data_IF_817865935208
#
_entry.id   IF_817865935208
#
_cell.length_a   1.000
_cell.length_b   1.000
_cell.length_c   1.000
_cell.angle_alpha   90.00
_cell.angle_beta   90.00
_cell.angle_gamma   90.00
#
_symmetry.space_group_name_H-M   'P 1'
#
loop_
_entity.id
_entity.type
_entity.pdbx_description
1 polymer ?
#
# COMPACT_ATOMS: atom_id res chain seq x y z
N UNK A 1 -11.83 10.67 -4.82
CA UNK A 1 -10.54 9.80 -4.99
C UNK A 1 -9.20 10.37 -5.09
N UNK A 2 -9.09 11.41 -6.18
CA UNK A 2 -7.86 12.05 -6.03
C UNK A 2 -6.64 12.24 -5.28
N UNK A 3 -7.80 12.76 -3.91
CA UNK A 3 -6.65 12.90 -2.65
C UNK A 3 -5.93 11.43 -2.29
N UNK A 4 -6.55 10.88 -2.49
CA UNK A 4 -6.39 9.04 -2.09
C UNK A 4 -5.50 8.80 -3.11
N UNK A 5 -5.22 9.26 -4.72
CA UNK A 5 -4.38 8.54 -5.20
C UNK A 5 -3.65 9.71 -5.05
N UNK A 6 -3.15 10.79 -4.95
CA UNK A 6 -2.64 11.28 -4.53
C UNK A 6 -1.46 11.10 -3.36
N UNK A 7 -1.59 10.85 -2.02
CA UNK A 7 -1.18 10.29 -1.45
C UNK A 7 -0.72 8.83 -1.63
N UNK A 8 -1.41 7.85 -2.12
CA UNK A 8 -0.31 6.67 -3.23
C UNK A 8 0.88 7.22 -3.54
N UNK A 9 1.05 8.14 -4.40
CA UNK A 9 2.21 8.43 -5.35
C UNK A 9 3.39 9.14 -4.14
N UNK A 10 2.60 9.73 -2.96
CA UNK A 10 3.78 10.10 -1.55
C UNK A 10 4.20 8.33 -0.91
N UNK A 11 3.67 7.18 -1.23
CA UNK A 11 4.00 5.65 -0.93
C UNK A 11 5.39 5.56 -2.10
N UNK A 12 5.15 5.88 -3.06
CA UNK A 12 5.91 5.77 -3.88
C UNK A 12 7.12 6.25 -3.88
N UNK A 13 7.73 7.69 -3.16
CA UNK A 13 8.90 7.97 -2.42
C UNK A 13 9.69 7.23 -2.13
N UNK A 14 9.03 6.32 -0.86
CA UNK A 14 9.86 4.80 -0.08
C UNK A 14 10.76 4.16 -0.82
N UNK A 15 10.61 3.65 -2.40
CA UNK A 15 11.40 3.24 -3.55
C UNK A 15 12.70 3.76 -3.48
N UNK A 16 12.68 5.15 -3.09
CA UNK A 16 13.99 5.85 -3.39
C UNK A 16 15.28 5.30 -2.45
N UNK A 17 16.96 5.66 -3.23
CA UNK A 17 17.78 4.88 -2.19
C UNK A 17 17.91 5.57 -0.59
N UNK A 18 16.88 6.31 -0.58
CA UNK A 18 17.52 6.99 0.82
C UNK A 18 17.08 5.88 1.97
N UNK A 19 15.93 5.04 1.48
CA UNK A 19 15.73 4.24 2.59
C UNK A 19 16.34 2.68 2.56
N UNK A 20 16.34 1.96 3.19
CA UNK A 20 16.18 0.67 3.36
C UNK A 20 15.43 -0.24 4.39
N UNK A 21 14.82 -1.79 3.52
CA UNK A 21 13.77 -2.39 3.94
C UNK A 21 13.96 -3.39 3.77
N UNK A 22 13.18 -4.62 4.21
CA UNK A 22 12.99 -6.13 4.02
C UNK A 22 11.78 -5.95 3.09
N UNK A 23 11.60 -7.54 2.61
CA UNK A 23 10.54 -7.93 1.55
C UNK A 23 9.41 -8.05 2.33
N UNK A 24 9.68 -8.77 3.80
CA UNK A 24 8.28 -8.75 4.13
C UNK A 24 8.05 -7.38 4.90
N UNK A 25 8.31 -6.33 4.89
CA UNK A 25 8.25 -5.09 4.82
C UNK A 25 7.17 -4.25 3.90
N UNK A 26 7.47 -4.70 2.98
CA UNK A 26 7.33 -4.69 1.16
C UNK A 26 6.10 -4.93 0.94
N UNK A 27 5.65 -5.96 1.72
CA UNK A 27 4.91 -7.02 1.23
C UNK A 27 3.95 -6.41 2.57
N UNK A 28 3.95 -6.46 3.87
CA UNK A 28 2.53 -5.95 4.82
C UNK A 28 2.03 -4.44 4.17
N UNK A 29 3.11 -3.32 3.89
CA UNK A 29 2.82 -2.04 3.27
C UNK A 29 1.45 -2.40 2.52
N UNK A 30 2.49 -3.49 1.20
CA UNK A 30 1.34 -3.69 0.40
C UNK A 30 0.19 -4.16 0.37
N UNK A 31 -0.06 -5.20 1.10
CA UNK A 31 -1.40 -5.65 1.38
C UNK A 31 -1.89 -5.17 2.54
N UNK A 32 -1.51 -4.22 3.33
CA UNK A 32 -2.30 -3.12 3.91
C UNK A 32 -2.94 -2.24 3.67
N UNK A 33 -2.27 -1.96 1.93
CA UNK A 33 -3.13 -0.75 1.27
C UNK A 33 -4.34 -1.14 0.75
N UNK A 34 -4.13 -2.69 -0.19
CA UNK A 34 -5.19 -3.37 -0.74
C UNK A 34 -6.27 -3.59 0.26
N UNK A 35 -6.19 -4.24 1.49
CA UNK A 35 -7.28 -4.73 2.55
C UNK A 35 -7.86 -3.28 2.69
N UNK A 36 -7.64 -2.48 3.05
CA UNK A 36 -7.74 -1.18 3.14
C UNK A 36 -8.48 -0.41 1.77
N UNK A 37 -8.36 -0.60 1.28
CA UNK A 37 -9.31 -0.18 -0.01
C UNK A 37 -10.88 -1.26 -0.22
N UNK A 38 -10.18 -2.62 0.11
CA UNK A 38 -11.62 -3.61 0.27
C UNK A 38 -12.33 -2.94 1.35
N UNK A 39 -11.94 -2.89 2.83
CA UNK A 39 -12.41 -2.67 4.27
C UNK A 39 -13.63 -1.64 3.55
N UNK A 40 -12.71 -0.71 3.27
CA UNK A 40 -13.58 0.92 2.24
C UNK A 40 -15.10 0.66 1.58
N UNK A 41 -14.49 -0.60 0.46
CA UNK A 41 -15.24 -0.38 -0.69
C UNK A 41 -16.87 -1.37 -0.13
N UNK A 42 -16.20 -2.62 0.87
CA UNK A 42 -17.39 -3.39 1.34
C UNK A 42 -18.66 -2.08 1.65
N UNK A 43 -18.09 -0.98 2.54
CA UNK A 43 -18.93 -0.46 3.48
C UNK A 43 -19.55 0.20 2.28
N UNK A 44 -19.74 0.85 0.96
CA UNK A 44 -20.47 1.16 0.01
C UNK A 44 -21.65 -0.03 -0.52
N UNK A 45 -21.01 -1.35 -0.16
CA UNK A 45 -21.78 -2.55 -0.66
C UNK A 45 -22.40 -2.78 0.31
N UNK A 46 -22.61 -2.09 1.51
CA UNK A 46 -23.21 -2.87 2.81
C UNK A 46 -23.52 -1.60 4.04
N UNK A 47 -23.74 -0.33 3.03
CA UNK A 47 -23.75 0.83 4.16
C UNK A 47 -24.97 1.13 5.36
N UNK A 48 -25.64 0.04 5.59
CA UNK A 48 -26.68 -0.30 6.40
C UNK A 48 -26.10 -0.69 7.90
N UNK A 49 -25.14 -1.74 7.41
CA UNK A 49 -24.55 -2.76 8.30
C UNK A 49 -23.38 -1.99 8.83
N UNK A 50 -22.62 -1.35 7.90
CA UNK A 50 -20.96 -1.32 8.05
C UNK A 50 -20.68 0.32 8.26
N UNK A 51 -21.32 1.47 8.40
CA UNK A 51 -20.94 2.40 7.55
C UNK A 51 -20.63 3.01 9.90
N UNK A 52 -21.65 2.38 10.76
CA UNK A 52 -21.36 2.77 12.13
C UNK A 52 -19.89 1.60 12.43
N UNK A 53 -19.64 1.20 11.88
CA UNK A 53 -18.58 0.54 12.46
C UNK A 53 -17.19 1.00 12.62
N UNK A 54 -16.32 1.41 14.05
CA UNK A 54 -15.25 1.77 14.41
C UNK A 54 -13.94 1.61 13.04
N UNK A 55 -13.85 2.18 12.11
CA UNK A 55 -12.50 2.10 11.58
C UNK A 55 -11.14 2.42 12.10
N UNK A 56 -10.15 1.46 11.90
CA UNK A 56 -8.52 1.60 12.24
C UNK A 56 -8.22 2.92 11.51
N UNK A 57 -7.55 4.00 12.14
CA UNK A 57 -6.89 4.73 11.16
C UNK A 57 -5.32 5.05 11.13
N UNK A 58 -4.96 4.27 12.20
CA UNK A 58 -3.02 4.38 12.28
C UNK A 58 -2.45 2.71 11.85
N UNK A 59 -1.45 3.14 10.96
CA UNK A 59 -1.20 1.71 10.63
C UNK A 59 0.31 1.86 11.11
N UNK A 60 0.76 0.77 11.51
CA UNK A 60 1.70 0.21 12.37
C UNK A 60 2.68 -1.02 11.44
N UNK A 61 3.77 -0.61 11.81
CA UNK A 61 4.68 -2.27 11.39
C UNK A 61 4.89 -3.04 12.43
N UNK A 62 5.04 -2.47 13.95
CA UNK A 62 4.88 -3.14 14.95
C UNK A 62 4.18 -4.17 15.56
N UNK A 63 2.88 -3.49 15.00
CA UNK A 63 2.28 -4.29 15.56
C UNK A 63 1.83 -5.75 14.80
N UNK A 64 2.58 -6.20 13.60
CA UNK A 64 2.20 -7.56 12.79
C UNK A 64 3.63 -7.94 12.19
N UNK A 65 4.62 -7.27 12.05
CA UNK A 65 6.03 -8.12 11.48
C UNK A 65 6.94 -7.92 12.44
N UNK A 66 7.94 -8.74 12.82
CA UNK A 66 8.85 -9.13 13.50
C UNK A 66 10.12 -7.85 12.79
N UNK A 67 10.40 -6.90 12.97
CA UNK A 67 11.04 -5.63 12.94
C UNK A 67 12.84 -6.49 14.38
N UNK A 68 13.57 -6.61 13.29
CA UNK A 68 14.83 -6.85 13.81
C UNK A 68 15.60 -5.43 14.87
N UNK A 69 15.98 -5.61 16.14
CA UNK A 69 16.66 -4.23 16.62
C UNK A 69 18.16 -4.76 16.88
N UNK A 70 18.82 -3.84 16.30
CA UNK A 70 18.55 -2.48 16.00
C UNK A 70 18.77 -2.30 14.83
N UNK A 71 17.93 -1.40 14.46
CA UNK A 71 17.57 -0.73 13.32
C UNK A 71 18.87 0.20 12.64
N UNK A 72 19.21 -0.22 11.30
CA UNK A 72 19.58 1.03 10.72
C UNK A 72 19.14 2.37 10.46
N UNK A 73 19.81 3.41 10.54
CA UNK A 73 19.21 4.88 10.20
C UNK A 73 17.99 5.13 8.95
N UNK A 74 18.48 4.39 7.69
CA UNK A 74 17.43 4.14 6.74
C UNK A 74 16.01 3.31 7.01
N UNK A 75 17.01 1.99 7.64
CA UNK A 75 15.24 1.52 8.54
C UNK A 75 14.73 2.37 8.94
N UNK A 76 15.51 2.57 9.98
CA UNK A 76 14.13 3.63 11.09
C UNK A 76 13.34 4.29 10.21
N UNK A 77 14.06 5.35 8.99
CA UNK A 77 13.38 6.41 8.67
C UNK A 77 12.25 5.92 7.30
N UNK A 78 12.71 5.04 6.99
CA UNK A 78 11.63 3.67 6.05
C UNK A 78 10.41 3.76 6.85
N UNK A 79 10.33 2.79 8.07
CA UNK A 79 9.32 2.69 9.15
C UNK A 79 8.64 4.07 8.82
N UNK A 80 9.37 4.81 9.88
CA UNK A 80 8.95 6.01 10.31
C UNK A 80 7.72 6.75 9.12
N UNK A 81 8.39 6.92 8.51
CA UNK A 81 7.49 7.70 7.06
C UNK A 81 6.89 6.97 6.10
N UNK A 82 7.07 5.41 6.27
CA UNK A 82 5.72 4.70 5.93
C UNK A 82 4.56 4.55 6.84
N UNK A 83 5.16 4.41 7.89
CA UNK A 83 3.60 4.53 9.11
C UNK A 83 2.64 5.80 8.83
N UNK A 84 3.46 7.05 8.59
CA UNK A 84 3.33 8.62 8.60
C UNK A 84 2.24 8.38 7.63
N UNK A 85 2.61 7.55 6.13
CA UNK A 85 2.35 8.04 4.86
C UNK A 85 1.15 7.32 4.82
N UNK A 86 1.03 5.93 5.35
CA UNK A 86 -0.13 4.84 5.07
C UNK A 86 -1.24 5.49 6.05
N UNK A 87 -1.01 5.76 7.66
CA UNK A 87 -1.94 6.32 8.60
C UNK A 87 -2.52 7.60 7.98
N UNK A 88 -1.73 8.55 7.39
CA UNK A 88 -2.57 9.96 6.17
C UNK A 88 -3.58 9.17 5.27
N UNK A 89 -3.16 8.14 4.51
CA UNK A 89 -3.98 7.58 3.39
C UNK A 89 -5.48 6.78 4.18
N UNK A 90 -5.01 6.00 5.28
CA UNK A 90 -6.07 5.51 6.41
C UNK A 90 -6.76 6.20 6.76
N UNK A 91 -6.60 7.80 7.06
CA UNK A 91 -7.47 8.59 7.56
C UNK A 91 -8.30 9.23 6.15
N UNK A 92 -7.95 9.31 4.94
CA UNK A 92 -8.57 9.62 4.06
C UNK A 92 -9.50 9.15 3.16
N UNK A 93 -9.34 7.63 3.86
CA UNK A 93 -10.25 6.47 3.08
C UNK A 93 -11.47 6.03 4.24
N UNK A 94 -11.43 6.29 5.10
CA UNK A 94 -12.20 6.31 6.61
C UNK A 94 -12.70 7.59 6.13
N UNK A 95 -12.40 8.94 6.01
CA UNK A 95 -13.11 9.86 5.44
C UNK A 95 -14.20 9.86 4.35
N UNK A 96 -13.46 9.28 3.03
CA UNK A 96 -14.20 8.76 2.24
C UNK A 96 -15.18 7.83 2.16
N UNK A 97 -14.98 6.92 3.21
CA UNK A 97 -15.98 5.60 3.42
C UNK A 97 -17.58 6.61 4.11
N UNK A 98 -17.19 7.68 4.15
CA UNK A 98 -18.87 8.45 4.85
C UNK A 98 -19.67 8.91 3.79
N UNK A 99 -19.18 8.80 2.49
CA UNK A 99 -19.90 9.44 1.47
C UNK A 99 -20.89 7.70 1.30
N UNK A 100 -21.01 6.65 1.35
CA UNK A 100 -21.76 5.33 1.54
C UNK A 100 -22.93 6.00 2.03
N UNK A 101 -23.00 6.89 3.15
CA UNK A 101 -24.06 7.21 3.76
C UNK A 101 -25.46 7.56 2.85
N UNK A 102 -26.55 6.96 2.53
CA UNK A 102 -27.21 6.88 1.25
C UNK A 102 -28.53 8.25 1.94
N UNK A 103 -28.39 8.61 2.99
CA UNK A 103 -29.19 9.45 3.86
C UNK A 103 -28.89 10.74 3.26
N UNK A 104 -27.56 11.12 3.38
CA UNK A 104 -26.75 12.12 3.04
C UNK A 104 -26.13 12.37 1.43
N UNK A 105 -25.92 11.28 0.95
CA UNK A 105 -25.26 11.27 -0.68
C UNK A 105 -26.15 10.71 -1.18
N UNK A 106 -26.65 10.76 -2.71
CA UNK A 106 -26.40 9.71 -3.41
C UNK A 106 -25.46 9.76 -4.47
N UNK A 107 -25.40 8.08 -4.78
CA UNK A 107 -24.10 7.58 -5.46
C UNK A 107 -25.01 6.38 -6.19
N UNK A 108 -24.01 5.68 -7.53
CA UNK A 108 -24.45 4.55 -8.24
C UNK A 108 -23.26 3.73 -8.13
N UNK A 109 -23.39 2.52 -7.39
CA UNK A 109 -22.56 1.44 -7.09
C UNK A 109 -21.42 1.56 -8.22
N UNK A 110 -22.02 1.23 -9.63
CA UNK A 110 -20.83 1.51 -10.93
C UNK A 110 -19.63 2.70 -10.93
N UNK A 111 -19.76 3.44 -10.35
CA UNK A 111 -19.16 4.80 -9.84
C UNK A 111 -18.18 4.25 -9.04
N UNK A 112 -18.80 3.96 -7.98
CA UNK A 112 -17.67 3.29 -6.73
C UNK A 112 -17.39 1.85 -7.29
N UNK A 113 -17.40 0.83 -7.72
CA UNK A 113 -16.64 0.39 -8.44
C UNK A 113 -15.44 1.01 -9.69
N UNK A 114 -15.58 1.68 -10.21
CA UNK A 114 -14.99 2.96 -10.95
C UNK A 114 -13.53 3.68 -10.49
N UNK A 115 -14.27 3.92 -9.08
CA UNK A 115 -13.43 4.63 -8.55
C UNK A 115 -12.03 4.04 -7.76
N UNK A 116 -12.75 1.93 -7.05
CA UNK A 116 -11.98 1.38 -6.35
C UNK A 116 -11.15 0.75 -7.55
N UNK A 117 -11.64 0.33 -9.01
CA UNK A 117 -10.41 0.37 -9.69
C UNK A 117 -9.50 0.95 -10.24
N UNK A 118 -9.77 2.05 -10.01
CA UNK A 118 -8.93 3.41 -10.34
C UNK A 118 -7.79 3.07 -8.94
N UNK A 119 -8.26 2.97 -8.03
CA UNK A 119 -7.43 2.76 -6.44
C UNK A 119 -6.61 1.06 -6.85
N UNK A 120 -7.24 0.27 -7.16
CA UNK A 120 -6.73 -0.78 -7.47
C UNK A 120 -5.39 -1.04 -8.88
N UNK A 121 -5.46 -0.18 -10.00
CA UNK A 121 -4.75 0.11 -11.02
C UNK A 121 -3.43 1.09 -9.95
N UNK A 122 -3.76 2.12 -9.45
CA UNK A 122 -2.64 2.87 -8.60
C UNK A 122 -2.19 1.70 -7.53
N UNK A 123 -2.50 0.72 -7.32
CA UNK A 123 -1.13 -0.26 -6.19
C UNK A 123 -0.25 -0.96 -7.31
N UNK A 124 -1.09 -1.36 -8.51
CA UNK A 124 -0.18 -1.77 -9.48
C UNK A 124 0.83 -0.87 -9.86
N UNK A 125 0.72 0.24 -10.19
CA UNK A 125 1.49 1.32 -10.63
C UNK A 125 2.89 1.48 -9.35
N UNK A 126 1.62 1.66 -8.58
CA UNK A 126 2.77 1.37 -6.93
C UNK A 126 3.95 0.58 -6.82
N UNK A 127 3.46 -0.05 -6.85
CA UNK A 127 4.09 -1.79 -6.97
C UNK A 127 5.14 -2.15 -7.77
N UNK A 128 5.00 -1.10 -8.91
CA UNK A 128 6.19 -1.32 -9.89
C UNK A 128 7.32 -0.04 -9.78
N UNK A 129 7.35 0.62 -8.64
CA UNK A 129 8.48 1.50 -8.02
C UNK A 129 9.56 1.28 -7.15
N UNK A 130 9.11 -0.27 -6.67
CA UNK A 130 9.72 -0.97 -5.65
C UNK A 130 10.52 -2.05 -6.15
N UNK A 131 11.82 -2.43 -6.19
CA UNK A 131 12.53 -3.59 -6.24
C UNK A 131 11.66 -4.74 -6.37
N UNK A 132 11.98 -5.95 -7.46
CA UNK A 132 11.20 -7.13 -7.14
C UNK A 132 11.65 -7.96 -5.84
N UNK A 133 10.69 -8.23 -4.94
CA UNK A 133 11.10 -9.07 -3.89
C UNK A 133 11.99 -10.20 -4.01
N UNK A 134 13.18 -10.68 -2.92
CA UNK A 134 13.91 -11.69 -3.16
C UNK A 134 13.31 -12.96 -3.92
N UNK A 135 11.83 -13.51 -3.75
CA UNK A 135 11.40 -14.69 -3.60
C UNK A 135 11.00 -14.60 -4.77
N UNK A 136 11.04 -13.14 -5.83
CA UNK A 136 10.40 -13.10 -7.40
C UNK A 136 11.55 -12.72 -8.17
N UNK A 137 12.90 -12.91 -7.49
CA UNK A 137 13.85 -12.31 -8.31
C UNK A 137 14.17 -13.52 -9.14
N UNK A 138 14.28 -13.56 -10.38
CA UNK A 138 15.00 -14.77 -11.34
C UNK A 138 15.79 -14.96 -11.04
N UNK A 139 16.66 -16.08 -10.58
CA UNK A 139 18.38 -16.50 -10.91
C UNK A 139 18.74 -16.39 -12.02
N UNK A 140 19.31 -15.23 -12.22
CA UNK A 140 20.48 -15.04 -13.48
C UNK A 140 21.13 -16.37 -13.08
N UNK A 141 21.12 -17.51 -13.24
CA UNK A 141 22.21 -18.47 -13.16
C UNK A 141 22.64 -18.26 -14.23
N UNK A 142 23.35 -17.25 -14.72
CA UNK A 142 24.13 -17.30 -16.36
C UNK A 142 25.48 -17.35 -15.44
N UNK A 143 26.38 -18.49 -15.46
CA UNK A 143 27.64 -18.76 -14.92
C UNK A 143 28.49 -18.52 -16.41
N UNK A 144 29.17 -17.02 -15.90
CA UNK A 144 30.01 -16.49 -17.13
C UNK A 144 31.08 -16.95 -17.35
N UNK A 145 31.32 -18.08 -16.74
CA UNK A 145 32.35 -19.40 -16.86
C UNK A 145 32.05 -19.54 -18.34
N UNK A 146 30.81 -20.00 -18.82
CA UNK A 146 30.36 -20.72 -19.88
C UNK A 146 30.65 -19.72 -21.26
N UNK A 147 30.60 -18.63 -21.28
CA UNK A 147 30.98 -17.49 -22.04
C UNK A 147 32.18 -17.36 -22.37
N UNK A 148 32.66 -17.52 -23.44
CA UNK A 148 33.92 -17.45 -24.37
C UNK A 148 34.85 -15.98 -23.86
N UNK A 149 35.87 -15.57 -22.94
CA UNK A 149 36.06 -14.56 -22.90
C UNK A 149 37.33 -14.45 -24.44
N UNK A 150 36.95 -13.59 -24.84
CA UNK A 150 37.69 -13.12 -26.05
C UNK A 150 39.45 -13.34 -25.48
N UNK A 151 40.04 -13.84 -26.25
CA UNK A 151 41.28 -14.24 -26.08
C UNK A 151 42.45 -12.68 -26.96
#
# INVERSE_FOLDING_TARGET
MSRILWKTDLIANLSSHNYEFEDEWIEYLFESYRSKGHEIKKIFDNPENLLSIALNSEFRFKDTINIKEPLNRKEAKFIEVAERRMTNLYKELNYFSRLANPKNYTYDLMDVDYLFEQYENKYFELKQWFPPLKKDRIKNDIDIKFFPSEK
#
